data_IF_068654029850
#
_entry.id   IF_068654029850
#
_cell.length_a   1.000
_cell.length_b   1.000
_cell.length_c   1.000
_cell.angle_alpha   90.00
_cell.angle_beta   90.00
_cell.angle_gamma   90.00
#
_symmetry.space_group_name_H-M   'P 1'
#
loop_
_entity.id
_entity.type
_entity.pdbx_description
1 polymer ?
#
# COMPACT_ATOMS: atom_id res chain seq x y z
N UNK A 1 -21.17 21.59 9.26
CA UNK A 1 -19.89 20.82 8.24
C UNK A 1 -20.33 19.19 8.33
N UNK A 2 -21.46 18.76 9.22
CA UNK A 2 -21.40 17.21 9.84
C UNK A 2 -21.47 16.15 8.03
N UNK A 3 -22.27 16.94 7.03
CA UNK A 3 -22.99 16.39 6.34
C UNK A 3 -22.25 16.61 4.85
N UNK A 4 -20.33 17.36 5.21
CA UNK A 4 -20.02 17.52 4.05
C UNK A 4 -18.91 16.48 3.89
N UNK A 5 -18.55 16.67 2.11
CA UNK A 5 -17.01 16.29 1.87
C UNK A 5 -16.16 18.04 1.35
N UNK A 6 -14.64 17.39 1.81
CA UNK A 6 -13.96 18.59 1.53
C UNK A 6 -12.62 17.82 1.00
N UNK A 7 -12.21 18.57 -0.16
CA UNK A 7 -10.53 18.38 -0.88
C UNK A 7 -10.03 19.25 -1.28
N UNK A 8 -8.57 19.15 -1.10
CA UNK A 8 -7.89 20.03 -2.04
C UNK A 8 -6.59 18.88 -2.38
N UNK A 9 -6.17 19.04 -3.72
CA UNK A 9 -5.04 18.17 -4.30
C UNK A 9 -3.78 19.22 -5.09
N UNK A 10 -2.94 18.83 -4.82
CA UNK A 10 -2.02 19.48 -5.51
C UNK A 10 -1.17 18.23 -6.11
N UNK A 11 -0.70 18.11 -7.42
CA UNK A 11 0.18 17.35 -7.82
C UNK A 11 1.56 18.09 -8.98
N UNK A 12 2.61 17.63 -8.49
CA UNK A 12 3.54 17.98 -9.59
C UNK A 12 4.11 17.11 -10.22
N UNK A 13 3.61 16.45 -11.32
CA UNK A 13 4.36 15.37 -12.22
C UNK A 13 5.24 15.76 -13.13
N UNK A 14 6.25 15.27 -12.41
CA UNK A 14 7.82 15.61 -13.52
C UNK A 14 8.72 14.48 -13.64
N UNK A 15 9.59 14.43 -14.80
CA UNK A 15 10.25 13.07 -15.07
C UNK A 15 11.12 12.60 -13.82
N UNK A 16 11.83 14.07 -13.55
CA UNK A 16 13.07 13.89 -12.41
C UNK A 16 12.30 13.91 -10.99
N UNK A 17 11.42 14.54 -10.87
CA UNK A 17 10.52 15.08 -9.49
C UNK A 17 9.16 14.50 -9.71
N UNK A 18 8.62 14.01 -8.70
CA UNK A 18 7.16 13.74 -8.58
C UNK A 18 6.45 13.74 -6.99
N UNK A 19 5.69 15.11 -6.97
CA UNK A 19 5.71 15.41 -5.77
C UNK A 19 3.68 15.31 -5.87
N UNK A 20 3.35 15.09 -5.13
CA UNK A 20 1.54 14.99 -4.52
C UNK A 20 1.14 15.51 -2.86
N UNK A 21 0.12 16.26 -3.23
CA UNK A 21 -0.57 16.76 -1.92
C UNK A 21 -2.02 16.64 -1.64
N UNK A 22 -2.62 15.97 -0.35
CA UNK A 22 -3.96 15.66 -0.56
C UNK A 22 -4.16 16.11 0.08
N UNK A 23 -4.95 16.67 0.99
CA UNK A 23 -5.57 16.74 2.04
C UNK A 23 -7.29 16.83 1.58
N UNK A 24 -8.25 15.97 2.58
CA UNK A 24 -9.29 15.59 2.57
C UNK A 24 -10.26 15.13 4.13
N UNK A 25 -11.37 16.11 4.19
CA UNK A 25 -12.07 15.78 5.31
C UNK A 25 -13.39 15.49 5.13
N UNK A 26 -14.33 14.82 5.72
CA UNK A 26 -15.22 13.90 5.72
C UNK A 26 -15.85 14.60 7.04
N UNK A 27 -16.86 14.88 7.12
CA UNK A 27 -18.28 15.36 8.05
C UNK A 27 -18.25 13.61 8.87
N UNK A 28 -18.81 13.70 10.10
CA UNK A 28 -19.28 12.68 11.04
C UNK A 28 -20.76 11.94 10.31
N UNK A 29 -21.53 12.46 9.60
CA UNK A 29 -22.62 12.21 8.91
C UNK A 29 -22.79 12.49 7.11
N UNK A 30 -21.75 12.40 7.08
CA UNK A 30 -21.35 11.95 5.18
C UNK A 30 -21.98 10.60 4.76
N UNK A 31 -22.90 10.97 4.02
CA UNK A 31 -23.67 9.92 3.29
C UNK A 31 -23.32 10.34 1.66
N UNK A 32 -22.58 9.53 1.14
CA UNK A 32 -22.87 9.72 -0.35
C UNK A 32 -24.15 9.33 -1.03
N UNK A 33 -24.59 9.72 -1.81
CA UNK A 33 -25.72 9.76 -2.66
C UNK A 33 -25.54 8.60 -3.76
N UNK A 34 -23.66 8.34 -3.98
CA UNK A 34 -23.58 7.02 -4.76
C UNK A 34 -22.12 6.52 -4.40
N UNK A 35 -22.20 5.42 -3.76
CA UNK A 35 -20.90 4.84 -3.91
C UNK A 35 -20.86 4.43 -2.31
N UNK A 36 -19.47 4.36 -1.70
CA UNK A 36 -19.81 3.97 -0.25
C UNK A 36 -17.94 4.82 0.54
N UNK A 37 -18.56 5.57 1.42
CA UNK A 37 -17.42 5.99 2.09
C UNK A 37 -17.21 4.80 3.37
N UNK A 38 -15.96 4.19 3.49
CA UNK A 38 -15.91 3.24 4.72
C UNK A 38 -15.60 4.11 5.57
N UNK A 39 -15.33 5.36 6.09
CA UNK A 39 -15.07 5.87 7.14
C UNK A 39 -15.43 6.91 6.78
N UNK A 40 -16.72 7.46 8.16
CA UNK A 40 -16.52 8.89 7.75
C UNK A 40 -16.13 9.73 9.42
N UNK A 41 -16.41 11.09 9.60
CA UNK A 41 -15.75 11.99 10.67
C UNK A 41 -14.19 11.87 10.49
N UNK A 42 -13.60 12.14 9.49
CA UNK A 42 -12.20 12.11 9.81
C UNK A 42 -11.22 13.67 8.81
N UNK A 43 -9.98 13.53 8.93
CA UNK A 43 -9.26 15.14 8.01
C UNK A 43 -7.80 14.39 7.99
N UNK A 44 -7.92 13.94 6.69
CA UNK A 44 -6.44 13.43 5.84
C UNK A 44 -5.48 13.80 5.47
N UNK A 45 -4.43 13.88 5.83
CA UNK A 45 -3.02 14.87 5.10
C UNK A 45 -2.19 13.65 4.31
N UNK A 46 -1.82 13.83 3.21
CA UNK A 46 -1.32 12.48 2.29
C UNK A 46 0.04 13.49 1.31
N UNK A 47 0.76 14.21 1.85
CA UNK A 47 1.91 14.34 0.89
C UNK A 47 3.10 13.21 0.57
N UNK A 48 3.17 13.11 -0.78
CA UNK A 48 4.18 11.97 -1.07
C UNK A 48 5.35 12.89 -2.32
N UNK A 49 6.40 12.56 -2.19
CA UNK A 49 7.81 12.74 -2.88
C UNK A 49 8.36 11.97 -3.63
N UNK A 50 9.04 11.73 -5.11
CA UNK A 50 9.74 10.75 -5.55
C UNK A 50 10.60 11.58 -6.01
N UNK A 51 11.82 10.98 -6.09
CA UNK A 51 13.14 11.58 -6.96
C UNK A 51 13.23 10.31 -7.82
N UNK A 52 13.76 10.62 -9.26
CA UNK A 52 13.41 9.71 -10.15
C UNK A 52 14.41 9.76 -11.30
N UNK A 53 15.61 9.97 -10.90
CA UNK A 53 17.20 10.12 -11.34
C UNK A 53 17.13 8.75 -12.39
N UNK A 54 18.15 9.52 -13.95
CA UNK A 54 18.22 8.14 -15.09
C UNK A 54 19.91 8.39 -15.22
N UNK A 55 20.69 7.58 -14.64
CA UNK A 55 22.14 7.42 -14.68
C UNK A 55 22.38 7.29 -16.04
N UNK A 56 23.04 8.13 -16.98
CA UNK A 56 23.34 7.99 -18.31
C UNK A 56 24.74 6.75 -18.52
N UNK A 57 25.66 6.43 -16.96
CA UNK A 57 26.35 5.54 -17.18
C UNK A 57 26.18 4.19 -17.09
N UNK A 58 24.42 3.65 -16.52
CA UNK A 58 24.15 2.66 -16.46
C UNK A 58 23.38 1.95 -17.58
N UNK A 59 24.24 1.59 -18.34
CA UNK A 59 23.81 1.13 -19.91
C UNK A 59 22.36 0.33 -19.47
N UNK A 60 22.16 -0.49 -18.97
CA UNK A 60 20.79 -1.49 -18.36
C UNK A 60 20.03 -0.50 -17.65
N UNK A 61 20.26 0.38 -16.74
CA UNK A 61 19.43 0.64 -15.61
C UNK A 61 18.65 2.16 -16.24
N UNK A 62 17.14 1.93 -16.55
CA UNK A 62 16.49 3.36 -16.89
C UNK A 62 16.06 4.58 -16.42
N UNK A 63 15.80 3.89 -14.71
CA UNK A 63 15.59 4.81 -14.43
C UNK A 63 15.54 4.09 -12.57
N UNK A 64 16.50 5.25 -11.56
CA UNK A 64 16.05 5.00 -10.42
C UNK A 64 14.65 5.66 -9.50
N UNK A 65 14.22 4.93 -8.86
CA UNK A 65 13.39 5.97 -7.83
C UNK A 65 13.35 5.23 -6.47
N UNK A 66 13.57 7.02 -5.86
CA UNK A 66 13.76 6.74 -4.18
C UNK A 66 12.45 7.45 -3.92
N UNK A 67 11.39 7.19 -2.92
CA UNK A 67 10.25 7.88 -2.99
C UNK A 67 10.18 7.92 -0.65
N UNK A 68 9.56 9.22 -0.49
CA UNK A 68 8.67 8.98 0.78
C UNK A 68 6.94 9.67 0.61
N UNK A 69 6.29 8.51 1.45
CA UNK A 69 5.19 8.94 1.27
C UNK A 69 3.98 8.91 2.82
N UNK A 70 3.74 9.70 3.19
CA UNK A 70 2.83 10.07 4.55
C UNK A 70 1.67 10.28 4.37
N UNK A 71 1.11 9.60 5.36
CA UNK A 71 -0.43 9.83 6.04
C UNK A 71 -0.47 10.21 7.22
N UNK A 72 -1.46 11.55 7.67
CA UNK A 72 -1.41 11.68 8.77
C UNK A 72 -3.10 12.23 8.79
N UNK A 73 -4.04 11.38 9.45
CA UNK A 73 -5.46 11.06 9.59
C UNK A 73 -5.65 11.26 11.35
N UNK A 74 -7.00 12.21 11.26
CA UNK A 74 -7.21 12.62 12.37
C UNK A 74 -8.63 12.39 12.66
N UNK A 75 -9.69 12.52 13.59
CA UNK A 75 -11.05 12.36 13.53
C UNK A 75 -11.10 14.21 13.47
N UNK A 76 -12.51 14.44 13.58
CA UNK A 76 -13.00 16.48 13.29
C UNK A 76 -12.65 16.61 14.44
N UNK A 77 -12.57 16.55 16.06
CA UNK A 77 -11.71 16.62 16.87
C UNK A 77 -10.13 16.84 17.20
N UNK A 78 -9.49 16.15 16.29
CA UNK A 78 -7.73 16.29 15.70
C UNK A 78 -7.08 15.31 16.82
N UNK A 79 -7.95 14.10 17.52
CA UNK A 79 -7.60 12.94 18.08
C UNK A 79 -6.70 11.99 16.54
N UNK A 80 -5.96 11.76 16.88
CA UNK A 80 -5.01 10.61 15.85
C UNK A 80 -5.70 9.45 15.85
N UNK A 81 -6.07 9.40 14.45
CA UNK A 81 -6.73 7.92 14.19
C UNK A 81 -5.62 6.69 13.42
N UNK A 82 -4.51 7.66 12.59
CA UNK A 82 -3.26 7.05 11.69
C UNK A 82 -2.49 7.86 11.47
N UNK A 83 -0.95 7.57 11.63
CA UNK A 83 0.04 7.96 11.01
C UNK A 83 1.32 6.90 10.27
N UNK A 84 0.94 7.17 8.90
CA UNK A 84 2.20 6.37 8.28
C UNK A 84 3.34 6.98 7.33
N UNK A 85 4.27 6.49 7.67
CA UNK A 85 5.53 6.83 6.72
C UNK A 85 5.83 5.19 6.38
N UNK A 86 5.61 5.88 4.59
CA UNK A 86 6.30 4.67 3.71
C UNK A 86 7.52 5.31 2.78
N UNK A 87 8.46 4.61 3.05
CA UNK A 87 9.72 4.62 2.43
C UNK A 87 9.79 3.87 1.17
N UNK A 88 9.81 4.57 -0.28
CA UNK A 88 10.34 3.61 -0.76
C UNK A 88 11.52 4.04 -1.36
N UNK A 89 12.95 3.26 -0.69
CA UNK A 89 13.78 3.30 -0.34
C UNK A 89 15.35 3.30 -1.61
N UNK A 90 14.43 1.93 -2.45
CA UNK A 90 14.71 2.08 -3.70
C UNK A 90 14.02 1.17 -4.28
N UNK A 91 13.96 1.80 -5.84
CA UNK A 91 13.58 1.20 -6.95
C UNK A 91 14.38 1.06 -8.32
N UNK A 92 14.65 0.15 -8.77
CA UNK A 92 15.30 0.21 -9.64
C UNK A 92 14.64 -0.16 -11.03
N UNK A 93 14.34 0.57 -12.32
CA UNK A 93 13.76 -0.26 -13.36
C UNK A 93 14.91 -0.18 -14.26
N UNK A 94 14.76 -1.15 -14.97
CA UNK A 94 15.87 -1.55 -16.15
C UNK A 94 15.30 -1.24 -17.52
N UNK A 95 16.32 -1.50 -18.35
CA UNK A 95 15.79 -0.98 -19.88
C UNK A 95 15.45 -2.52 -20.87
N UNK A 96 15.13 -3.21 -20.07
CA UNK A 96 14.64 -4.51 -20.33
C UNK A 96 13.35 -4.61 -20.06
N UNK A 97 12.61 -3.51 -19.50
CA UNK A 97 11.70 -3.41 -18.36
C UNK A 97 11.02 -3.68 -17.19
N UNK A 98 11.81 -4.68 -16.59
CA UNK A 98 11.67 -5.25 -14.94
C UNK A 98 12.35 -4.32 -13.92
N UNK A 99 11.80 -4.59 -13.02
CA UNK A 99 11.90 -3.87 -11.64
C UNK A 99 12.31 -4.47 -10.65
N UNK A 100 13.15 -4.20 -9.12
CA UNK A 100 13.02 -4.87 -8.06
C UNK A 100 13.48 -3.50 -6.94
N UNK A 101 12.80 -3.47 -6.09
CA UNK A 101 12.32 -2.34 -5.28
C UNK A 101 12.33 -2.83 -3.96
N UNK A 102 12.84 -2.23 -2.73
CA UNK A 102 12.73 -2.42 -1.28
C UNK A 102 12.26 -1.27 -0.96
N UNK A 103 11.63 -1.51 0.42
CA UNK A 103 11.36 -0.24 1.33
C UNK A 103 10.75 -0.83 2.79
N UNK A 104 10.25 0.10 3.27
CA UNK A 104 9.98 0.50 4.72
C UNK A 104 8.61 0.88 4.99
N UNK A 105 7.85 0.79 5.87
CA UNK A 105 6.84 1.51 7.14
C UNK A 105 7.30 1.55 8.12
N UNK A 106 6.23 2.86 8.81
CA UNK A 106 6.40 2.69 9.90
C UNK A 106 4.54 3.57 10.27
N UNK A 107 3.68 2.66 11.21
CA UNK A 107 2.53 2.61 11.25
C UNK A 107 2.33 2.94 12.54
N UNK A 108 1.59 3.96 13.03
CA UNK A 108 0.65 4.86 14.51
C UNK A 108 -0.27 4.48 14.13
N UNK A 109 -1.26 3.38 14.81
CA UNK A 109 -2.63 3.78 14.57
C UNK A 109 -3.55 3.77 15.90
N UNK A 110 -4.53 4.21 16.32
CA UNK A 110 -5.82 4.22 17.58
C UNK A 110 -6.79 3.51 16.97
N UNK A 111 -6.80 2.55 17.63
CA UNK A 111 -8.14 1.74 17.65
C UNK A 111 -9.38 2.15 18.99
N UNK A 112 -10.12 2.53 18.58
CA UNK A 112 -11.03 3.43 19.74
C UNK A 112 -11.95 2.29 20.24
N UNK A 113 -11.82 0.83 19.90
CA UNK A 113 -12.91 -0.85 20.03
C UNK A 113 -12.06 -1.39 19.82
N UNK A 114 -12.33 -2.40 20.84
CA UNK A 114 -11.76 -3.67 20.85
C UNK A 114 -11.97 -4.57 19.47
N UNK A 115 -11.49 -5.01 18.65
CA UNK A 115 -11.11 -5.32 17.13
C UNK A 115 -11.11 -6.98 16.73
N UNK A 116 -12.09 -7.94 16.74
CA UNK A 116 -11.52 -9.45 16.86
C UNK A 116 -11.53 -9.47 15.11
N UNK A 117 -10.47 -10.32 15.08
CA UNK A 117 -9.85 -10.55 13.60
C UNK A 117 -10.13 -11.68 13.28
N UNK A 118 -9.83 -12.86 13.93
CA UNK A 118 -10.77 -14.20 13.31
C UNK A 118 -10.38 -14.95 15.10
N UNK A 119 -11.37 -15.89 14.96
CA UNK A 119 -11.33 -16.90 16.05
C UNK A 119 -11.20 -16.91 17.36
N UNK A 120 -11.25 -15.86 18.10
CA UNK A 120 -11.26 -15.25 19.41
C UNK A 120 -9.87 -14.79 19.75
N UNK A 121 -9.02 -14.01 18.32
CA UNK A 121 -8.06 -13.07 18.47
C UNK A 121 -8.45 -11.86 18.86
N UNK A 122 -8.58 -11.02 20.17
CA UNK A 122 -9.33 -9.42 20.06
C UNK A 122 -7.67 -8.99 20.04
N UNK A 123 -7.63 -8.04 19.47
CA UNK A 123 -7.16 -6.76 19.58
C UNK A 123 -7.55 -5.81 20.38
N UNK A 124 -7.09 -5.26 21.33
CA UNK A 124 -7.48 -4.14 22.73
C UNK A 124 -7.50 -3.14 21.97
N UNK A 125 -8.25 -2.33 22.04
CA UNK A 125 -8.51 -1.20 21.43
C UNK A 125 -7.00 -0.32 22.42
N UNK A 126 -6.31 0.84 21.66
CA UNK A 126 -5.30 1.15 22.25
C UNK A 126 -4.67 1.83 21.24
N UNK A 127 -3.23 2.36 21.52
CA UNK A 127 -2.06 3.06 20.28
C UNK A 127 -1.25 1.82 20.06
N UNK A 128 -1.28 1.50 19.00
CA UNK A 128 -0.08 0.60 18.09
C UNK A 128 0.66 1.55 17.25
N UNK A 129 2.10 0.59 17.41
CA UNK A 129 3.04 1.28 16.48
C UNK A 129 3.67 -0.07 16.13
N UNK A 130 3.92 -0.16 14.64
CA UNK A 130 4.03 -1.32 13.74
C UNK A 130 4.76 -0.58 13.01
N UNK A 131 6.32 -1.38 12.76
CA UNK A 131 7.21 -1.16 11.51
C UNK A 131 7.52 -2.46 10.80
N UNK A 132 8.10 -1.94 9.75
CA UNK A 132 7.76 -3.27 8.55
C UNK A 132 8.81 -3.04 7.15
N UNK A 133 8.90 -3.66 6.38
CA UNK A 133 9.97 -3.72 5.38
C UNK A 133 9.42 -4.90 3.79
N UNK A 134 9.36 -4.40 2.74
CA UNK A 134 9.29 -5.27 2.02
C UNK A 134 10.12 -4.99 0.59
N UNK A 135 10.68 -6.22 -0.05
CA UNK A 135 11.16 -6.17 -1.04
C UNK A 135 9.98 -7.26 -2.06
N UNK A 136 10.89 -6.81 -3.66
CA UNK A 136 10.05 -7.61 -4.10
C UNK A 136 10.70 -7.10 -5.75
N UNK A 137 10.44 -8.36 -6.92
CA UNK A 137 10.74 -7.62 -8.13
C UNK A 137 9.37 -7.56 -8.87
N UNK A 138 9.24 -7.23 -9.90
CA UNK A 138 8.52 -7.48 -11.17
C UNK A 138 8.97 -7.47 -12.66
N UNK A 139 8.43 -8.77 -13.59
CA UNK A 139 9.40 -8.77 -14.48
C UNK A 139 8.36 -7.56 -16.12
N UNK A 140 9.22 -7.11 -16.84
CA UNK A 140 8.23 -6.02 -17.85
C UNK A 140 6.70 -7.21 -18.27
N UNK A 141 5.84 -6.49 -18.03
CA UNK A 141 4.38 -6.92 -18.28
C UNK A 141 4.33 -7.24 -19.97
N UNK A 142 5.14 -6.30 -20.36
CA UNK A 142 4.98 -7.00 -22.35
C UNK A 142 5.83 -8.41 -22.73
N UNK A 143 6.17 -8.85 -21.49
CA UNK A 143 6.15 -10.55 -21.68
C UNK A 143 5.00 -11.28 -21.76
N UNK A 144 5.09 -12.54 -22.82
CA UNK A 144 4.36 -13.78 -22.84
C UNK A 144 3.60 -14.22 -21.29
N UNK A 145 4.90 -14.11 -20.58
CA UNK A 145 4.91 -14.62 -19.35
C UNK A 145 5.40 -13.41 -18.60
N UNK A 146 4.88 -12.49 -17.69
CA UNK A 146 4.95 -11.67 -16.76
C UNK A 146 4.40 -12.19 -15.07
N UNK A 147 5.65 -11.95 -14.29
CA UNK A 147 5.31 -12.28 -13.04
C UNK A 147 5.76 -11.10 -11.98
N UNK A 148 5.15 -10.94 -11.06
CA UNK A 148 5.45 -10.06 -10.36
C UNK A 148 5.88 -10.71 -8.34
N UNK A 149 6.77 -10.38 -7.47
CA UNK A 149 7.22 -11.53 -6.15
C UNK A 149 7.60 -10.55 -5.56
N UNK A 150 6.96 -10.50 -4.63
CA UNK A 150 6.63 -9.41 -2.90
C UNK A 150 7.09 -9.85 -1.86
N UNK A 151 7.73 -10.20 -1.03
CA UNK A 151 7.32 -10.37 0.46
C UNK A 151 7.48 -9.08 1.33
N UNK A 152 6.79 -9.23 2.65
CA UNK A 152 6.66 -8.10 3.38
C UNK A 152 6.59 -8.91 4.72
N UNK A 153 7.77 -8.43 5.88
CA UNK A 153 7.77 -8.76 6.98
C UNK A 153 7.59 -7.39 7.82
N UNK A 154 6.82 -7.78 9.22
CA UNK A 154 6.45 -6.37 10.16
C UNK A 154 6.26 -6.88 10.80
N UNK A 155 5.86 -5.80 12.27
CA UNK A 155 4.69 -5.52 13.49
C UNK A 155 3.57 -5.80 12.98
N UNK A 156 2.47 -6.30 13.64
CA UNK A 156 0.93 -6.60 13.34
C UNK A 156 0.57 -6.70 14.34
N UNK A 157 -0.09 -5.56 14.73
CA UNK A 157 -0.74 -5.19 16.21
C UNK A 157 0.20 -5.51 17.37
N UNK A 158 -0.23 -6.62 17.65
CA UNK A 158 0.22 -7.02 19.15
C UNK A 158 1.68 -8.38 18.68
N UNK A 159 1.98 -8.54 17.72
CA UNK A 159 2.49 -9.11 17.18
C UNK A 159 3.49 -9.16 15.75
N UNK A 160 3.74 -10.29 14.88
CA UNK A 160 4.71 -10.43 13.69
C UNK A 160 3.75 -10.82 12.95
N UNK A 161 3.99 -10.43 11.39
CA UNK A 161 3.00 -10.95 9.82
C UNK A 161 4.60 -11.06 9.14
N UNK A 162 4.17 -12.14 8.16
CA UNK A 162 4.96 -12.46 6.96
C UNK A 162 4.21 -12.51 5.94
N UNK A 163 4.55 -11.65 4.62
CA UNK A 163 3.41 -12.29 3.74
C UNK A 163 4.37 -12.51 2.46
N UNK A 164 3.93 -13.11 1.98
CA UNK A 164 3.74 -13.40 0.44
C UNK A 164 2.93 -13.20 -0.48
N UNK A 165 3.59 -12.21 -1.59
CA UNK A 165 2.26 -12.23 -2.91
C UNK A 165 3.17 -12.92 -4.34
N UNK A 166 2.58 -13.32 -5.29
CA UNK A 166 2.99 -13.43 -6.57
C UNK A 166 1.61 -12.85 -7.25
N UNK A 167 1.86 -12.23 -8.30
CA UNK A 167 1.28 -12.09 -9.37
C UNK A 167 2.09 -12.95 -10.78
N UNK A 168 0.95 -13.47 -11.08
CA UNK A 168 1.36 -14.09 -13.08
C UNK A 168 0.03 -13.39 -13.97
N UNK A 169 1.09 -13.03 -15.16
CA UNK A 169 0.30 -12.44 -16.20
C UNK A 169 1.12 -13.31 -17.73
N UNK A 170 0.01 -14.01 -18.40
CA UNK A 170 0.14 -14.94 -19.13
C UNK A 170 -0.72 -13.97 -20.18
N UNK A 171 -0.15 -13.77 -21.33
CA UNK A 171 -0.58 -13.19 -22.56
C UNK A 171 0.08 -14.06 -23.54
N UNK A 172 -0.64 -15.29 -24.07
CA UNK A 172 0.01 -16.20 -24.86
C UNK A 172 -0.85 -16.23 -26.35
N UNK A 173 -2.13 -15.48 -26.39
CA UNK A 173 -2.75 -15.19 -27.54
C UNK A 173 -3.70 -14.04 -27.50
N UNK A 174 -3.61 -12.85 -28.64
CA UNK A 174 -4.32 -11.45 -28.81
C UNK A 174 -5.37 -11.92 -28.25
N UNK A 175 -6.07 -10.53 -27.39
CA UNK A 175 -6.98 -10.90 -26.79
C UNK A 175 -7.19 -11.88 -25.80
N UNK A 176 -6.32 -12.35 -25.49
CA UNK A 176 -7.17 -13.73 -24.24
C UNK A 176 -5.84 -13.52 -23.39
N UNK A 177 -6.46 -12.98 -22.21
CA UNK A 177 -5.28 -12.65 -20.68
C UNK A 177 -5.60 -13.45 -19.46
N UNK A 178 -5.10 -14.38 -18.98
CA UNK A 178 -5.00 -14.54 -17.86
C UNK A 178 -4.01 -14.04 -16.80
N UNK A 179 -4.81 -13.55 -15.78
CA UNK A 179 -3.93 -12.94 -14.51
C UNK A 179 -4.73 -14.39 -13.33
N UNK A 180 -3.21 -14.74 -12.55
CA UNK A 180 -3.21 -15.17 -11.59
C UNK A 180 -2.84 -14.48 -9.81
N UNK A 181 -3.55 -14.68 -9.11
CA UNK A 181 -2.56 -13.78 -7.62
C UNK A 181 -2.63 -14.84 -6.47
N UNK A 182 -1.79 -14.85 -5.96
CA UNK A 182 -1.53 -15.46 -4.94
C UNK A 182 -0.98 -14.93 -3.78
N UNK A 183 -1.38 -15.19 -2.71
CA UNK A 183 -0.89 -14.66 -1.36
C UNK A 183 -0.95 -15.41 -0.03
N UNK A 184 -0.08 -15.19 0.40
CA UNK A 184 0.28 -16.25 1.66
C UNK A 184 0.36 -15.10 2.79
N UNK A 185 -0.17 -15.26 3.97
CA UNK A 185 0.15 -14.14 5.14
C UNK A 185 0.38 -15.30 6.33
N UNK A 186 1.22 -15.59 7.06
CA UNK A 186 1.58 -15.96 8.07
C UNK A 186 1.98 -14.67 9.65
N UNK A 187 0.62 -15.02 10.55
CA UNK A 187 0.32 -14.00 11.45
C UNK A 187 0.46 -14.46 12.82
N UNK A 188 1.47 -13.90 13.68
CA UNK A 188 1.66 -14.53 15.25
C UNK A 188 1.21 -13.19 15.50
N UNK A 189 0.05 -13.26 16.61
CA UNK A 189 -0.33 -12.41 17.83
C UNK A 189 -0.08 -13.25 19.00
N UNK A 190 -0.01 -12.04 19.73
CA UNK A 190 0.14 -13.08 21.71
C UNK A 190 -1.13 -13.26 21.86
N UNK A 191 -1.97 -13.32 21.46
CA UNK A 191 -3.67 -14.06 21.56
C UNK A 191 -3.42 -14.84 20.53
N UNK A 192 -2.70 -15.57 20.02
CA UNK A 192 -3.38 -16.57 18.24
C UNK A 192 -2.22 -16.14 17.44
N UNK A 193 -1.92 -17.62 16.86
CA UNK A 193 -1.51 -17.29 15.35
C UNK A 193 -2.67 -18.22 14.64
N UNK A 194 -2.12 -17.21 13.19
CA UNK A 194 -3.37 -17.53 11.97
C UNK A 194 -2.35 -17.23 10.92
N UNK A 195 -2.64 -18.48 9.62
CA UNK A 195 -2.48 -18.38 8.57
C UNK A 195 -3.35 -17.81 7.19
N UNK A 196 -2.82 -17.25 6.67
CA UNK A 196 -4.12 -17.14 5.41
C UNK A 196 -3.96 -16.91 4.07
N UNK A 197 -4.72 -17.64 3.09
CA UNK A 197 -4.13 -17.86 1.87
C UNK A 197 -5.64 -17.40 0.99
N UNK A 198 -4.60 -16.80 -0.01
CA UNK A 198 -5.82 -16.04 -0.82
C UNK A 198 -5.54 -16.32 -2.50
N UNK A 199 -6.05 -16.90 -2.84
CA UNK A 199 -6.02 -17.01 -4.52
C UNK A 199 -6.77 -15.95 -5.38
N UNK A 200 -6.54 -15.70 -6.69
CA UNK A 200 -7.21 -14.74 -7.39
C UNK A 200 -6.92 -15.15 -8.82
N UNK A 201 -8.00 -15.58 -9.57
CA UNK A 201 -8.30 -15.70 -11.10
C UNK A 201 -8.88 -15.28 -11.81
N UNK A 202 -8.14 -14.46 -12.70
CA UNK A 202 -9.37 -13.71 -13.90
C UNK A 202 -8.72 -14.14 -15.16
N UNK A 203 -9.78 -14.39 -16.16
CA UNK A 203 -9.77 -14.19 -17.49
C UNK A 203 -10.41 -13.19 -18.15
N UNK A 204 -9.52 -12.08 -18.82
CA UNK A 204 -9.67 -11.31 -19.57
C UNK A 204 -10.21 -11.82 -21.25
N UNK A 205 -10.74 -11.31 -21.79
CA UNK A 205 -11.17 -11.49 -23.25
C UNK A 205 -11.37 -10.20 -24.17
#
# INVERSE_FOLDING_TARGET
TELSSRGIRFTYPNDLWDAHLSYRELGNNFNPSVGFAPRNGFKRLQPTIKYKPRPVTWEKVRQLEFGIQLEHMTDIDGRLIKQEAKVHAFKIKFENGDEAFIGAKILREYLDTDYEIRERNIIVSGHYLSRGFWVGTKTSNNRKIAAEIMSYRGDFWTGKTQMVRTKLFLNFFPGINLFGEFEYNDVKLNSGNFKTTLFKIIIGI
#
